data_IF_173618601700
#
_entry.id   IF_173618601700
#
_cell.length_a   1.000
_cell.length_b   1.000
_cell.length_c   1.000
_cell.angle_alpha   90.00
_cell.angle_beta   90.00
_cell.angle_gamma   90.00
#
_symmetry.space_group_name_H-M   'P 1'
#
loop_
_entity.id
_entity.type
_entity.pdbx_description
1 polymer ?
#
# COMPACT_ATOMS: atom_id res chain seq x y z
N UNK A 1 -25.07 9.46 53.17
CA UNK A 1 -23.14 9.82 52.96
C UNK A 1 -22.88 8.23 52.35
N UNK A 2 -22.39 8.96 50.92
CA UNK A 2 -22.33 7.92 49.86
C UNK A 2 -22.13 8.77 48.50
N UNK A 3 -20.93 9.05 48.68
CA UNK A 3 -20.65 10.38 47.43
C UNK A 3 -18.46 10.06 47.35
N UNK A 4 -18.17 8.68 46.72
CA UNK A 4 -16.86 8.25 46.58
C UNK A 4 -17.01 7.26 45.43
N UNK A 5 -17.72 7.24 44.67
CA UNK A 5 -17.71 6.15 43.67
C UNK A 5 -18.37 6.42 42.95
N UNK A 6 -18.06 7.64 42.11
CA UNK A 6 -18.11 8.00 40.72
C UNK A 6 -17.28 8.41 39.80
N UNK A 7 -15.73 8.49 39.84
CA UNK A 7 -15.00 8.95 39.52
C UNK A 7 -13.68 7.78 38.88
N UNK A 8 -14.29 6.49 39.14
CA UNK A 8 -13.36 5.27 38.78
C UNK A 8 -13.35 4.79 37.73
N UNK A 9 -14.57 5.02 36.87
CA UNK A 9 -15.21 4.56 35.49
C UNK A 9 -14.98 5.45 34.36
N UNK A 10 -14.26 6.67 34.66
CA UNK A 10 -13.77 7.35 33.50
C UNK A 10 -12.43 7.18 33.01
N UNK A 11 -11.48 6.82 34.03
CA UNK A 11 -10.37 6.77 33.12
C UNK A 11 -9.85 5.23 32.35
N UNK A 12 -11.00 4.41 32.33
CA UNK A 12 -11.02 3.15 31.91
C UNK A 12 -11.79 3.18 30.07
N UNK A 13 -12.31 4.47 29.71
CA UNK A 13 -12.49 4.82 28.36
C UNK A 13 -11.70 5.39 27.50
N UNK A 14 -10.98 5.54 27.85
CA UNK A 14 -9.37 6.47 27.23
C UNK A 14 -8.45 5.72 26.70
N UNK A 15 -8.30 4.19 27.10
CA UNK A 15 -7.04 3.22 27.12
C UNK A 15 -7.75 2.27 26.17
N UNK A 16 -8.79 2.35 25.34
CA UNK A 16 -9.27 1.52 24.28
C UNK A 16 -9.58 2.16 23.53
N UNK A 17 -8.76 3.24 22.81
CA UNK A 17 -8.68 3.82 21.53
C UNK A 17 -6.79 4.01 21.30
N UNK A 18 -6.37 2.85 21.71
CA UNK A 18 -4.87 2.96 21.57
C UNK A 18 -4.64 1.70 20.91
N UNK A 19 -5.50 0.70 20.77
CA UNK A 19 -5.68 -0.81 20.09
C UNK A 19 -6.51 -0.64 18.51
N UNK A 20 -6.76 0.61 17.82
CA UNK A 20 -7.16 0.38 16.48
C UNK A 20 -5.69 1.25 15.73
N UNK A 21 -5.03 0.72 15.73
CA UNK A 21 -4.20 0.01 14.98
C UNK A 21 -4.60 -0.74 13.86
N UNK A 22 -5.15 -0.32 12.76
CA UNK A 22 -5.50 -1.22 11.72
C UNK A 22 -3.93 -2.13 11.07
N UNK A 23 -3.86 -3.35 11.11
CA UNK A 23 -2.57 -3.88 10.79
C UNK A 23 -2.35 -3.24 9.20
N UNK A 24 -1.33 -2.39 9.45
CA UNK A 24 -0.68 -2.55 7.91
C UNK A 24 -0.32 -3.40 7.27
N UNK A 25 -1.15 -4.59 7.37
CA UNK A 25 -1.23 -5.82 6.70
C UNK A 25 -1.81 -5.17 5.19
N UNK A 26 -1.19 -4.84 4.24
CA UNK A 26 -1.44 -4.24 3.07
C UNK A 26 -0.96 -5.95 2.15
N UNK A 27 -2.23 -6.80 2.98
CA UNK A 27 -3.06 -7.67 1.96
C UNK A 27 -3.13 -7.43 1.07
N UNK A 28 -2.40 -7.24 -1.03
CA UNK A 28 -2.94 -6.79 -1.57
C UNK A 28 -4.36 -6.67 -1.85
N UNK A 29 -4.97 -5.61 -2.20
CA UNK A 29 -6.37 -5.47 -2.26
C UNK A 29 -7.08 -5.97 -3.30
N UNK A 30 -8.21 -6.41 -3.02
CA UNK A 30 -8.67 -7.26 -4.73
C UNK A 30 -8.89 -5.91 -5.76
N UNK A 31 -8.56 -5.17 -5.53
CA UNK A 31 -8.78 -4.10 -6.52
C UNK A 31 -7.04 -3.96 -7.00
N UNK A 32 -6.19 -3.91 -6.34
CA UNK A 32 -5.00 -4.05 -7.02
C UNK A 32 -4.76 -5.32 -7.95
N UNK A 33 -5.68 -6.11 -7.60
CA UNK A 33 -5.53 -7.74 -8.63
C UNK A 33 -6.78 -7.61 -9.54
N UNK A 34 -7.44 -7.06 -9.00
CA UNK A 34 -8.02 -6.75 -10.57
C UNK A 34 -7.36 -5.82 -11.60
N UNK A 35 -6.82 -4.50 -11.00
CA UNK A 35 -6.00 -3.83 -11.82
C UNK A 35 -5.17 -4.85 -12.59
N UNK A 36 -3.83 -5.40 -11.88
CA UNK A 36 -3.19 -6.73 -12.02
C UNK A 36 -3.37 -7.22 -13.31
N UNK A 37 -4.82 -7.93 -13.49
CA UNK A 37 -5.24 -9.05 -14.36
C UNK A 37 -5.65 -7.90 -15.74
N UNK A 38 -6.23 -6.62 -15.48
CA UNK A 38 -6.08 -5.60 -16.58
C UNK A 38 -5.34 -5.72 -17.25
N UNK A 39 -3.80 -4.96 -16.48
CA UNK A 39 -2.88 -4.87 -17.10
C UNK A 39 -2.37 -5.76 -18.40
N UNK A 40 -2.33 -7.28 -17.43
CA UNK A 40 -2.01 -8.85 -18.13
C UNK A 40 -2.51 -8.84 -19.66
N UNK A 41 -3.77 -8.28 -19.77
CA UNK A 41 -4.46 -8.66 -20.68
C UNK A 41 -4.20 -7.60 -22.04
N UNK A 42 -4.01 -5.86 -21.44
CA UNK A 42 -3.89 -4.74 -21.92
C UNK A 42 -2.82 -4.17 -22.10
N UNK A 43 -1.43 -4.68 -21.50
CA UNK A 43 -0.31 -3.99 -21.28
C UNK A 43 0.43 -4.90 -20.97
N UNK A 44 0.87 -5.80 -21.52
CA UNK A 44 2.36 -7.08 -20.88
C UNK A 44 3.49 -6.23 -20.20
N UNK A 45 4.03 -5.69 -21.08
CA UNK A 45 5.42 -4.67 -20.32
C UNK A 45 4.90 -4.08 -19.00
N UNK A 46 3.99 -2.97 -19.39
CA UNK A 46 2.88 -2.93 -17.57
C UNK A 46 2.81 -3.85 -16.55
N UNK A 47 2.67 -4.84 -16.82
CA UNK A 47 2.05 -5.86 -16.30
C UNK A 47 3.31 -6.87 -15.46
N UNK A 48 4.44 -6.77 -16.58
CA UNK A 48 6.14 -7.37 -15.68
C UNK A 48 6.29 -6.18 -14.59
N UNK A 49 6.22 -4.88 -15.15
CA UNK A 49 6.75 -4.26 -13.96
C UNK A 49 6.20 -3.83 -12.91
N UNK A 50 4.67 -3.83 -12.83
CA UNK A 50 3.62 -4.23 -11.77
C UNK A 50 4.11 -5.66 -11.11
N UNK A 51 4.48 -6.58 -11.33
CA UNK A 51 4.47 -7.55 -10.73
C UNK A 51 5.99 -7.79 -10.31
N UNK A 52 6.92 -6.97 -10.52
CA UNK A 52 7.81 -6.58 -9.29
C UNK A 52 7.61 -5.32 -8.59
N UNK A 53 7.28 -4.63 -9.29
CA UNK A 53 6.93 -3.37 -7.70
C UNK A 53 5.75 -4.12 -6.60
N UNK A 54 4.69 -5.24 -7.19
CA UNK A 54 4.01 -5.96 -5.64
C UNK A 54 5.09 -6.81 -5.05
N UNK A 55 6.02 -7.80 -5.60
CA UNK A 55 7.05 -8.47 -5.01
C UNK A 55 7.71 -7.77 -3.89
N UNK A 56 8.06 -6.23 -4.67
CA UNK A 56 8.93 -4.99 -3.59
C UNK A 56 7.79 -5.15 -2.58
N UNK A 57 6.67 -5.23 -2.26
CA UNK A 57 5.65 -5.12 -1.42
C UNK A 57 5.55 -6.20 -0.65
N UNK A 58 5.34 -7.83 -0.68
CA UNK A 58 5.81 -8.58 -0.38
C UNK A 58 7.11 -8.96 0.88
N UNK A 59 7.53 -8.47 -0.09
CA UNK A 59 8.84 -8.27 0.81
C UNK A 59 8.69 -7.03 2.00
N UNK A 60 8.85 -6.21 1.83
CA UNK A 60 8.01 -4.98 3.05
C UNK A 60 7.32 -5.11 3.91
N UNK A 61 6.65 -6.34 3.50
CA UNK A 61 5.13 -6.44 4.93
C UNK A 61 6.44 -7.54 5.11
N UNK A 62 7.06 -8.54 4.83
CA UNK A 62 7.88 -9.51 5.51
C UNK A 62 8.64 -8.74 7.00
N UNK A 63 9.59 -7.80 6.57
CA UNK A 63 10.36 -6.82 7.09
C UNK A 63 9.37 -6.38 8.59
N UNK A 64 8.13 -5.70 7.98
CA UNK A 64 7.65 -4.83 8.72
C UNK A 64 7.05 -6.01 9.98
N UNK A 65 6.63 -7.66 9.61
CA UNK A 65 5.94 -8.40 10.42
C UNK A 65 7.20 -8.88 11.29
N UNK A 66 8.76 -8.88 10.57
CA UNK A 66 9.39 -9.48 12.23
C UNK A 66 10.19 -8.41 12.65
N UNK A 67 10.11 -7.37 12.31
CA UNK A 67 10.58 -6.03 13.46
C UNK A 67 9.17 -6.08 14.39
N UNK A 68 7.71 -6.28 13.96
CA UNK A 68 6.97 -5.77 14.98
C UNK A 68 6.89 -7.73 15.87
N UNK A 69 7.56 -8.32 15.16
CA UNK A 69 7.58 -9.40 16.23
C UNK A 69 8.74 -9.62 16.99
N UNK A 70 9.77 -8.46 16.93
CA UNK A 70 10.87 -8.43 17.62
C UNK A 70 12.32 -9.57 17.04
N UNK A 71 12.35 -10.33 16.18
CA UNK A 71 13.08 -10.62 15.00
C UNK A 71 13.98 -9.94 14.83
N UNK A 72 13.76 -8.46 14.53
CA UNK A 72 14.63 -7.73 13.82
C UNK A 72 14.94 -6.80 14.36
N UNK A 73 16.10 -5.67 14.65
CA UNK A 73 16.14 -4.48 15.32
C UNK A 73 15.88 -3.40 14.37
N UNK A 74 15.42 -2.54 14.86
CA UNK A 74 14.92 -1.08 14.25
C UNK A 74 15.87 -0.93 12.83
N UNK A 75 17.67 -0.54 13.63
CA UNK A 75 18.38 -0.27 12.47
C UNK A 75 18.37 -1.32 11.21
N UNK A 76 18.23 -2.72 11.50
CA UNK A 76 17.70 -3.46 10.70
C UNK A 76 17.11 -3.87 9.45
N UNK A 77 15.59 -3.40 9.70
CA UNK A 77 14.70 -2.78 9.24
C UNK A 77 14.58 -1.71 8.54
N UNK A 78 15.33 -0.44 8.83
CA UNK A 78 15.47 0.33 8.58
C UNK A 78 16.70 0.20 7.06
N UNK A 79 17.70 -0.64 7.11
CA UNK A 79 18.38 -0.83 6.27
C UNK A 79 18.08 -1.82 5.35
N UNK A 80 16.58 -2.50 5.38
CA UNK A 80 16.11 -3.87 4.59
C UNK A 80 15.21 -2.65 3.77
N UNK A 81 14.61 -1.74 4.66
CA UNK A 81 13.34 -0.86 4.05
C UNK A 81 14.29 -0.22 3.01
N UNK A 82 14.74 0.49 2.84
CA UNK A 82 15.58 1.65 2.34
C UNK A 82 16.46 1.00 0.72
N UNK A 83 16.98 -0.41 1.27
CA UNK A 83 17.25 -1.18 0.01
C UNK A 83 16.09 -1.75 -1.15
N UNK A 84 15.00 -2.20 0.01
CA UNK A 84 13.28 -2.07 -0.92
C UNK A 84 13.13 -0.77 -1.66
N UNK A 85 13.19 0.72 -0.87
CA UNK A 85 12.62 1.56 -1.09
C UNK A 85 13.66 2.22 -2.46
N UNK A 86 14.91 1.83 -3.07
CA UNK A 86 16.11 2.21 -4.31
C UNK A 86 15.23 0.96 -5.14
N UNK A 87 14.86 -0.11 -4.89
CA UNK A 87 14.71 -0.71 -5.89
C UNK A 87 12.83 -0.40 -6.90
N UNK A 88 12.81 0.17 -5.92
CA UNK A 88 11.34 0.40 -6.42
C UNK A 88 11.40 1.95 -6.68
N UNK A 89 12.28 2.63 -6.53
CA UNK A 89 12.77 4.04 -6.88
C UNK A 89 13.24 3.53 -8.85
N UNK A 90 14.04 2.46 -8.84
CA UNK A 90 14.89 1.99 -10.12
C UNK A 90 13.63 1.81 -11.06
N UNK A 91 12.25 1.02 -10.34
CA UNK A 91 11.43 0.67 -11.43
C UNK A 91 10.69 2.01 -11.65
N UNK A 92 10.50 2.88 -10.62
CA UNK A 92 9.48 3.85 -11.26
C UNK A 92 9.74 4.93 -12.03
N UNK A 93 11.40 5.34 -11.59
CA UNK A 93 12.09 6.05 -12.94
C UNK A 93 12.76 5.62 -13.62
N UNK A 94 12.81 4.44 -14.53
CA UNK A 94 12.57 3.59 -15.33
C UNK A 94 11.65 4.49 -17.16
N UNK A 95 12.37 4.60 -17.83
CA UNK A 95 11.88 5.45 -19.01
C UNK A 95 10.71 4.28 -19.61
N UNK A 96 10.55 3.22 -19.64
CA UNK A 96 9.79 2.61 -20.35
C UNK A 96 8.59 2.48 -19.39
N UNK A 97 8.46 2.29 -18.06
CA UNK A 97 8.08 2.37 -17.14
C UNK A 97 6.87 3.55 -17.37
N UNK A 98 7.53 4.71 -16.91
CA UNK A 98 6.99 5.94 -17.04
C UNK A 98 5.92 5.88 -18.53
N UNK A 99 6.76 5.47 -19.78
CA UNK A 99 5.76 5.96 -20.78
C UNK A 99 4.73 4.93 -20.57
N UNK A 100 4.34 3.58 -20.62
CA UNK A 100 3.73 2.66 -20.38
C UNK A 100 2.42 3.08 -19.37
N UNK A 101 2.84 3.66 -17.51
CA UNK A 101 2.39 3.99 -17.16
C UNK A 101 1.03 5.05 -17.57
N UNK A 102 1.92 6.31 -18.22
CA UNK A 102 1.16 7.18 -19.14
C UNK A 102 0.58 7.08 -20.39
N UNK A 103 0.89 6.14 -20.69
CA UNK A 103 -0.02 5.50 -22.50
C UNK A 103 -1.04 4.81 -21.45
N UNK A 104 -1.76 3.83 -20.55
CA UNK A 104 -2.29 3.24 -20.03
C UNK A 104 -3.02 4.51 -18.82
N UNK A 105 -2.87 5.64 -18.25
CA UNK A 105 -3.50 6.14 -17.97
C UNK A 105 -4.34 7.56 -19.12
N UNK A 106 -3.81 7.72 -20.37
CA UNK A 106 -4.69 8.19 -21.61
C UNK A 106 -5.70 7.36 -21.48
N UNK A 107 -5.01 5.98 -22.15
CA UNK A 107 -5.99 5.03 -22.74
C UNK A 107 -7.08 4.83 -21.77
N UNK A 108 -7.26 4.27 -20.63
CA UNK A 108 -8.22 4.13 -19.45
C UNK A 108 -8.87 5.16 -19.30
N UNK A 109 -8.85 6.61 -19.48
CA UNK A 109 -10.02 7.78 -19.70
C UNK A 109 -10.99 7.51 -20.13
N UNK A 110 -12.08 7.25 -19.32
CA UNK A 110 -13.61 7.44 -19.59
C UNK A 110 -13.81 8.59 -21.01
N UNK A 111 -13.95 7.98 -21.91
CA UNK A 111 -14.23 8.84 -23.34
C UNK A 111 -15.73 10.23 -23.03
N UNK A 112 -15.65 11.04 -22.13
CA UNK A 112 -16.16 11.97 -21.85
C UNK A 112 -16.20 12.93 -23.00
N UNK A 113 -16.94 12.26 -24.10
CA UNK A 113 -17.46 13.41 -25.43
C UNK A 113 -18.78 14.02 -25.06
N UNK A 114 -18.64 15.45 -24.71
CA UNK A 114 -19.92 16.19 -24.77
C UNK A 114 -20.50 16.33 -26.35
N UNK A 115 -20.53 15.19 -26.52
CA UNK A 115 -21.28 15.11 -28.29
C UNK A 115 -22.50 15.06 -28.09
N UNK A 116 -23.40 16.24 -28.78
CA UNK A 116 -24.94 15.76 -28.18
C UNK A 116 -25.11 16.56 -27.19
N UNK A 117 -25.46 17.85 -27.58
CA UNK A 117 -27.31 18.95 -27.03
C UNK A 117 -26.68 19.34 -28.30
N UNK A 118 -27.48 19.05 -29.03
CA UNK A 118 -28.23 19.91 -30.23
C UNK A 118 -29.42 20.10 -29.65
#
# INVERSE_FOLDING_TARGET
MVKKSLIFFISLFLFSSVFAQEPLGVAMSQQQKEMLKRFQEENPRLAEYQKKILGLYEEMEIILKDYREGKITKRDTEEKLRVILHKQIEITSDREYMVEMTLFGILSQPLNNPVGKE
#
